data_IF_917073723981
#
_entry.id   IF_917073723981
#
_cell.length_a   1.000
_cell.length_b   1.000
_cell.length_c   1.000
_cell.angle_alpha   90.00
_cell.angle_beta   90.00
_cell.angle_gamma   90.00
#
_symmetry.space_group_name_H-M   'P 1'
#
loop_
_entity.id
_entity.type
_entity.pdbx_description
1 polymer ?
#
# COMPACT_ATOMS: atom_id res chain seq x y z
N UNK A 1 7.46 8.23 -13.21
CA UNK A 1 8.50 6.84 -13.70
C UNK A 1 7.74 6.04 -14.75
N UNK A 2 8.14 5.69 -15.93
CA UNK A 2 7.62 4.55 -16.36
C UNK A 2 8.31 3.41 -16.09
N UNK A 3 7.97 1.98 -15.69
CA UNK A 3 8.23 1.13 -14.78
C UNK A 3 8.87 0.41 -15.74
N UNK A 4 8.61 0.11 -17.21
CA UNK A 4 9.04 -0.97 -18.32
C UNK A 4 8.43 -2.20 -17.73
N UNK A 5 7.57 -2.53 -17.17
CA UNK A 5 7.02 -3.86 -16.69
C UNK A 5 8.08 -4.70 -15.41
N UNK A 6 8.84 -3.73 -14.84
CA UNK A 6 10.09 -4.42 -13.75
C UNK A 6 9.67 -4.43 -12.38
N UNK A 7 10.65 -4.98 -11.89
CA UNK A 7 10.05 -5.27 -10.47
C UNK A 7 9.67 -4.20 -9.82
N UNK A 8 8.36 -3.91 -9.03
CA UNK A 8 7.55 -3.26 -8.00
C UNK A 8 8.42 -2.59 -6.92
N UNK A 9 9.17 -2.99 -6.43
CA UNK A 9 10.48 -2.74 -5.19
C UNK A 9 11.31 -2.11 -5.62
N UNK A 10 11.70 -2.38 -6.92
CA UNK A 10 13.18 -1.68 -7.76
C UNK A 10 12.72 -0.18 -7.91
N UNK A 11 11.78 -0.46 -9.04
CA UNK A 11 10.53 1.04 -9.29
C UNK A 11 10.42 2.20 -8.16
N UNK A 12 9.66 1.37 -7.16
CA UNK A 12 9.29 2.33 -5.64
C UNK A 12 10.40 2.56 -5.25
N UNK A 13 10.90 2.01 -5.11
CA UNK A 13 12.74 2.31 -4.41
C UNK A 13 13.48 3.74 -5.27
N UNK A 14 13.26 3.47 -6.52
CA UNK A 14 14.03 4.50 -6.88
C UNK A 14 12.88 5.87 -7.05
N UNK A 15 11.72 5.61 -7.68
CA UNK A 15 10.83 6.58 -7.22
C UNK A 15 10.82 7.55 -6.05
N UNK A 16 10.80 6.83 -4.60
CA UNK A 16 10.95 7.21 -3.35
C UNK A 16 12.11 8.11 -2.71
N UNK A 17 13.38 7.48 -3.97
CA UNK A 17 14.68 8.14 -4.00
C UNK A 17 14.33 9.57 -4.51
N UNK A 18 14.15 9.57 -6.06
CA UNK A 18 13.85 10.81 -6.75
C UNK A 18 12.60 12.06 -5.76
N UNK A 19 12.06 11.13 -5.19
CA UNK A 19 10.78 11.99 -4.29
C UNK A 19 11.36 12.62 -3.19
N UNK A 20 12.89 12.16 -2.29
CA UNK A 20 13.54 12.47 -1.56
C UNK A 20 14.43 13.78 -1.62
N UNK A 21 14.98 13.44 -2.97
CA UNK A 21 16.28 14.34 -3.33
C UNK A 21 15.65 15.74 -3.93
N UNK A 22 14.29 15.49 -4.50
CA UNK A 22 13.49 17.12 -4.76
C UNK A 22 12.61 17.80 -3.84
N UNK A 23 12.30 17.02 -2.75
CA UNK A 23 12.06 17.37 -1.57
C UNK A 23 13.27 17.99 -0.70
N UNK A 24 14.20 17.39 -0.41
CA UNK A 24 15.69 18.25 0.13
C UNK A 24 16.37 19.42 -0.51
N UNK A 25 16.03 19.69 -1.90
CA UNK A 25 16.59 20.64 -2.51
C UNK A 25 14.72 21.85 -2.20
N UNK A 26 13.95 21.13 -2.54
CA UNK A 26 12.74 22.26 -3.14
C UNK A 26 11.47 22.01 -1.41
N UNK A 27 12.13 21.77 -0.76
CA UNK A 27 10.86 21.53 0.14
C UNK A 27 9.80 20.24 0.18
N UNK A 28 9.62 19.97 -1.05
CA UNK A 28 8.81 18.45 -1.44
C UNK A 28 8.77 18.23 -2.91
N UNK A 29 8.28 16.55 -2.88
CA UNK A 29 8.91 15.98 -3.64
C UNK A 29 7.63 15.14 -4.03
N UNK A 30 7.28 14.77 -5.26
CA UNK A 30 6.19 13.66 -5.76
C UNK A 30 6.43 12.97 -7.04
N UNK A 31 6.72 11.88 -6.60
CA UNK A 31 6.77 10.86 -7.93
C UNK A 31 5.56 10.14 -8.19
N UNK A 32 5.00 9.74 -9.49
CA UNK A 32 4.21 8.63 -10.19
C UNK A 32 4.65 8.06 -11.01
N UNK A 33 4.49 6.62 -10.55
CA UNK A 33 5.08 5.40 -11.04
C UNK A 33 3.58 4.75 -12.44
N UNK A 34 3.69 4.23 -13.11
CA UNK A 34 3.01 3.29 -14.26
C UNK A 34 3.76 2.39 -14.85
N UNK A 35 3.05 1.36 -15.13
CA UNK A 35 3.62 0.14 -15.45
C UNK A 35 4.93 -0.57 -15.10
N UNK A 36 4.41 -0.65 -13.47
CA UNK A 36 5.15 -1.39 -12.60
C UNK A 36 4.32 -2.51 -12.41
N UNK A 37 5.25 -3.35 -11.25
CA UNK A 37 4.97 -4.68 -10.49
C UNK A 37 4.03 -4.09 -9.18
N UNK A 38 3.68 -5.41 -8.93
CA UNK A 38 3.41 -5.53 -7.05
C UNK A 38 5.18 -4.99 -6.49
N UNK A 39 4.61 -4.06 -5.37
CA UNK A 39 5.93 -3.08 -4.57
C UNK A 39 6.46 -3.98 -3.40
N UNK A 40 5.16 -4.69 -2.52
CA UNK A 40 5.32 -5.45 -1.47
C UNK A 40 4.86 -4.55 -0.68
N UNK A 41 5.42 -4.59 0.49
CA UNK A 41 5.04 -3.65 2.29
C UNK A 41 5.10 -2.38 1.65
N UNK A 42 4.47 -1.28 1.59
CA UNK A 42 3.72 -0.12 1.62
C UNK A 42 4.87 0.82 2.52
N UNK A 43 4.77 0.39 3.92
CA UNK A 43 5.82 0.83 4.75
C UNK A 43 7.42 1.06 4.55
N UNK A 44 7.94 0.17 3.92
CA UNK A 44 8.93 0.52 3.31
C UNK A 44 9.65 1.33 2.43
N UNK A 45 8.78 2.01 2.03
CA UNK A 45 8.94 3.44 1.07
C UNK A 45 8.72 4.65 1.89
N UNK A 46 7.60 4.65 2.96
CA UNK A 46 7.30 5.46 3.85
C UNK A 46 8.71 5.73 4.17
N UNK A 47 9.05 4.92 4.78
CA UNK A 47 9.67 4.59 6.02
C UNK A 47 11.27 5.30 5.46
N UNK A 48 11.90 4.92 3.89
CA UNK A 48 12.63 5.67 3.41
C UNK A 48 12.78 7.55 3.36
N UNK A 49 11.51 8.10 3.41
CA UNK A 49 11.67 9.34 3.84
C UNK A 49 11.53 9.81 5.29
N UNK A 50 11.34 9.00 6.29
CA UNK A 50 11.76 9.63 7.82
C UNK A 50 13.06 9.44 7.93
N UNK A 51 13.88 7.92 7.44
CA UNK A 51 14.97 8.35 7.98
C UNK A 51 15.73 9.19 6.77
N UNK A 52 15.17 10.77 5.93
CA UNK A 52 16.06 11.46 5.69
C UNK A 52 15.17 13.10 6.31
N UNK A 53 14.68 12.46 7.74
CA UNK A 53 13.85 13.54 8.45
C UNK A 53 12.90 14.26 7.88
N UNK A 54 11.93 13.08 6.40
CA UNK A 54 10.64 13.76 5.94
C UNK A 54 9.78 12.96 6.37
N UNK A 55 8.68 13.29 6.33
CA UNK A 55 7.01 12.98 6.17
C UNK A 55 7.41 12.19 4.56
N UNK A 56 6.37 10.75 4.78
CA UNK A 56 6.55 9.85 3.53
C UNK A 56 5.29 9.36 3.28
N UNK A 57 4.63 9.77 2.21
CA UNK A 57 3.42 9.19 1.66
C UNK A 57 3.52 8.51 0.49
N UNK A 58 3.21 7.22 0.57
CA UNK A 58 2.59 6.14 -0.49
C UNK A 58 1.95 5.52 -0.63
N UNK A 59 1.46 5.27 -2.11
CA UNK A 59 0.15 4.26 -2.15
C UNK A 59 0.70 3.51 -3.90
N UNK A 60 -0.58 2.21 -3.36
CA UNK A 60 -0.83 1.87 -4.88
C UNK A 60 -1.86 1.26 -5.37
N UNK A 61 -2.38 1.32 -6.67
CA UNK A 61 -3.38 0.16 -6.79
C UNK A 61 -3.14 -1.59 -7.26
N UNK A 62 -4.03 -2.02 -6.68
CA UNK A 62 -4.04 -3.39 -7.08
C UNK A 62 -4.79 -3.75 -8.27
N UNK A 63 -5.16 -5.12 -8.56
CA UNK A 63 -6.41 -6.08 -8.83
C UNK A 63 -7.36 -5.53 -8.47
N UNK A 64 -8.26 -5.88 -8.90
CA UNK A 64 -9.94 -5.68 -8.31
C UNK A 64 -10.60 -6.65 -7.87
N UNK A 65 -10.59 -6.65 -5.95
CA UNK A 65 -11.12 -7.87 -5.07
C UNK A 65 -11.51 -7.30 -3.89
N UNK A 66 -12.49 -6.09 -4.28
CA UNK A 66 -13.32 -4.93 -2.93
C UNK A 66 -14.37 -4.49 -3.26
N UNK A 67 -15.27 -4.77 -3.67
CA UNK A 67 -17.22 -4.22 -4.32
C UNK A 67 -16.99 -2.88 -3.07
N UNK A 68 -17.27 -2.18 -4.05
CA UNK A 68 -18.02 -0.73 -3.34
C UNK A 68 -19.51 -0.57 -2.33
N UNK A 69 -18.85 0.18 -1.94
CA UNK A 69 -20.46 0.40 -0.97
C UNK A 69 -21.69 0.12 -1.71
N UNK A 70 -22.45 -0.84 -1.02
CA UNK A 70 -23.66 -1.38 -1.60
C UNK A 70 -23.54 -2.38 -2.91
N UNK A 71 -21.99 -2.42 -3.39
CA UNK A 71 -21.84 -3.51 -4.26
C UNK A 71 -21.50 -4.70 -3.92
N UNK A 72 -21.54 -6.06 -4.87
CA UNK A 72 -21.15 -7.03 -4.62
C UNK A 72 -19.68 -7.52 -5.33
N UNK A 73 -19.83 -6.74 -6.58
CA UNK A 73 -19.54 -7.16 -7.52
C UNK A 73 -17.54 -6.40 -7.34
N UNK A 74 -16.42 -7.70 -7.29
CA UNK A 74 -15.38 -6.61 -7.57
C UNK A 74 -14.91 -5.38 -8.25
N UNK A 75 -14.62 -4.83 -7.77
CA UNK A 75 -14.32 -3.10 -8.45
C UNK A 75 -13.05 -2.76 -7.84
N UNK A 76 -12.49 -2.64 -6.81
CA UNK A 76 -11.30 -1.83 -6.09
C UNK A 76 -10.58 -2.46 -5.57
N UNK A 77 -8.90 -2.39 -5.66
CA UNK A 77 -8.01 -3.06 -5.14
C UNK A 77 -8.07 -2.74 -3.66
N UNK A 78 -7.01 -3.60 -3.26
CA UNK A 78 -6.40 -3.42 -1.78
C UNK A 78 -5.72 -1.59 -1.35
N UNK A 79 -5.50 -1.48 -2.04
CA UNK A 79 -5.24 0.14 -2.69
C UNK A 79 -4.23 0.62 -1.36
N UNK A 80 -3.22 0.00 -0.79
CA UNK A 80 -2.56 0.53 0.37
C UNK A 80 -2.51 2.15 0.13
N UNK A 81 -2.80 2.58 1.34
CA UNK A 81 -2.06 4.02 1.31
C UNK A 81 -1.04 4.00 2.68
N UNK A 82 -0.09 4.61 2.94
CA UNK A 82 0.57 4.22 3.83
C UNK A 82 1.20 6.03 3.88
N UNK A 83 1.63 6.19 5.35
CA UNK A 83 2.11 7.43 6.00
C UNK A 83 3.13 7.04 6.63
N UNK A 84 4.41 7.81 6.78
CA UNK A 84 5.26 7.63 8.07
C UNK A 84 6.21 9.12 8.21
N UNK A 85 6.58 9.49 9.48
CA UNK A 85 6.52 10.30 9.92
C UNK A 85 7.84 10.17 10.54
N UNK A 86 9.11 11.23 10.82
CA UNK A 86 10.20 11.17 12.24
C UNK A 86 9.59 11.46 13.03
N UNK A 87 9.88 10.68 14.40
CA UNK A 87 9.25 11.15 15.70
C UNK A 87 10.54 11.38 16.28
N UNK A 88 11.15 11.51 17.78
CA UNK A 88 12.02 11.40 18.96
C UNK A 88 12.11 10.52 19.58
N UNK A 89 11.28 8.93 19.45
CA UNK A 89 11.84 7.98 19.73
C UNK A 89 12.93 7.58 18.48
N UNK A 90 13.37 6.04 18.93
CA UNK A 90 13.97 5.03 18.27
C UNK A 90 13.51 4.65 16.52
N UNK A 91 11.99 4.79 16.97
CA UNK A 91 11.30 4.44 15.52
C UNK A 91 10.44 4.98 14.63
N UNK A 92 10.30 5.41 13.83
CA UNK A 92 9.30 6.39 12.97
C UNK A 92 8.00 5.86 13.99
N UNK A 93 6.82 6.94 13.48
CA UNK A 93 5.36 6.93 13.25
C UNK A 93 5.38 5.85 11.84
N UNK A 94 4.75 4.89 11.38
CA UNK A 94 4.37 4.57 10.38
C UNK A 94 2.62 3.88 10.67
N UNK A 95 1.93 4.27 10.01
CA UNK A 95 0.47 3.69 9.19
C UNK A 95 0.88 3.17 8.10
N UNK A 96 0.98 1.68 7.88
CA UNK A 96 0.73 0.88 6.63
C UNK A 96 -0.75 -0.01 6.50
N UNK A 97 -1.43 0.54 6.10
CA UNK A 97 -2.85 -0.21 5.90
C UNK A 97 -3.40 -0.52 4.49
N UNK A 98 -4.27 -1.40 4.36
CA UNK A 98 -5.14 -1.19 2.83
C UNK A 98 -6.31 -0.25 3.33
N UNK A 99 -6.99 0.02 2.25
CA UNK A 99 -8.22 0.51 2.69
C UNK A 99 -9.33 -0.22 2.87
N UNK A 100 -9.49 -1.57 2.75
CA UNK A 100 -10.09 -2.82 2.86
C UNK A 100 -9.82 -2.80 4.27
N UNK A 101 -10.84 -3.69 4.78
CA UNK A 101 -10.62 -4.05 6.46
C UNK A 101 -9.78 -4.86 6.69
N UNK A 102 -9.52 -5.72 5.14
CA UNK A 102 -8.53 -7.12 5.27
C UNK A 102 -7.73 -7.09 3.79
N UNK A 103 -6.68 -7.35 3.85
CA UNK A 103 -5.81 -8.02 2.83
C UNK A 103 -6.31 -9.36 2.46
N UNK A 104 -6.09 -9.32 0.74
CA UNK A 104 -6.05 -10.75 0.23
C UNK A 104 -5.80 -11.94 0.62
N UNK A 105 -4.11 -11.68 1.78
CA UNK A 105 -3.24 -12.41 1.54
C UNK A 105 -3.73 -13.08 3.26
N UNK A 106 -4.37 -12.20 3.89
CA UNK A 106 -5.23 -12.44 4.94
C UNK A 106 -6.17 -13.29 4.98
N UNK A 107 -7.39 -13.66 3.94
CA UNK A 107 -8.18 -14.37 3.57
C UNK A 107 -7.42 -15.86 3.30
N UNK A 108 -6.45 -15.84 2.27
CA UNK A 108 -5.42 -16.64 1.48
C UNK A 108 -4.86 -17.60 3.32
N UNK A 109 -4.65 -16.88 4.65
CA UNK A 109 -4.38 -18.03 5.32
C UNK A 109 -5.15 -18.16 6.06
N UNK A 110 -6.42 -17.80 6.62
CA UNK A 110 -7.74 -18.43 6.95
C UNK A 110 -8.04 -19.67 6.02
N UNK A 111 -8.02 -19.61 4.76
CA UNK A 111 -8.22 -21.15 3.90
C UNK A 111 -7.38 -21.72 4.07
N UNK A 112 -5.71 -21.20 4.18
CA UNK A 112 -4.68 -22.55 4.02
C UNK A 112 -4.78 -23.05 6.16
N UNK A 113 -5.69 -22.52 7.17
CA UNK A 113 -4.93 -22.94 8.25
C UNK A 113 -6.80 -23.69 8.58
N UNK A 114 -7.66 -23.38 7.43
CA UNK A 114 -9.24 -24.30 7.44
C UNK A 114 -9.90 -23.40 8.73
N UNK A 115 -9.86 -22.51 9.21
CA UNK A 115 -10.29 -21.47 9.87
C UNK A 115 -11.26 -20.06 9.08
N UNK A 116 -12.77 -20.14 9.39
CA UNK A 116 -13.40 -19.67 9.10
C UNK A 116 -12.81 -17.58 8.88
N UNK A 117 -13.73 -17.17 8.10
CA UNK A 117 -12.87 -15.20 8.36
C UNK A 117 -13.99 -15.17 9.08
N UNK A 118 -13.36 -13.72 9.81
CA UNK A 118 -14.69 -13.45 11.07
C UNK A 118 -15.77 -12.40 10.15
N UNK A 119 -16.71 -12.36 10.95
CA UNK A 119 -17.64 -11.54 10.54
C UNK A 119 -17.79 -10.11 9.50
N UNK A 120 -17.94 -10.15 8.44
CA UNK A 120 -18.14 -8.82 7.80
C UNK A 120 -16.70 -8.45 7.70
N UNK A 121 -15.98 -9.63 7.12
CA UNK A 121 -14.59 -8.95 6.53
C UNK A 121 -14.98 -9.66 5.05
N UNK A 122 -15.62 -10.14 4.65
CA UNK A 122 -16.05 -10.39 2.88
C UNK A 122 -17.36 -10.62 3.04
N UNK A 123 -17.80 -10.29 1.75
CA UNK A 123 -19.23 -10.46 1.10
C UNK A 123 -18.98 -11.78 0.51
N UNK A 124 -20.44 -12.92 1.05
CA UNK A 124 -20.59 -13.72 -0.12
C UNK A 124 -21.49 -13.92 -1.27
N UNK A 125 -21.32 -14.52 -2.02
CA UNK A 125 -21.92 -14.51 -3.45
C UNK A 125 -23.57 -14.29 -3.01
N UNK A 126 -23.96 -14.77 -1.52
CA UNK A 126 -25.41 -14.18 -1.47
C UNK A 126 -25.84 -13.08 -0.59
N UNK A 127 -24.84 -12.05 -1.19
CA UNK A 127 -24.65 -10.68 -0.15
C UNK A 127 -24.33 -10.74 0.85
N UNK A 128 -24.58 -11.77 1.65
CA UNK A 128 -24.23 -11.89 3.36
C UNK A 128 -22.82 -11.59 3.92
N UNK A 129 -22.65 -10.92 4.81
CA UNK A 129 -21.19 -10.38 5.10
C UNK A 129 -20.43 -11.58 5.84
#
# INVERSE_FOLDING_TARGET
MDGHDGMGMVIAHKSMEMAIEKAKKYGMGMVAARNSTHYGIAGYYATMATKGNMIGITGTNARPSIAPTFGVENMLGTNPLTFGMPTDEEFPFVLDCATSISQRGRIEYYARTGKDTPAGMVIGSDEIP
#
